data_IF_919748984152
#
_entry.id   IF_919748984152
#
_cell.length_a   1.000
_cell.length_b   1.000
_cell.length_c   1.000
_cell.angle_alpha   90.00
_cell.angle_beta   90.00
_cell.angle_gamma   90.00
#
_symmetry.space_group_name_H-M   'P 1'
#
loop_
_entity.id
_entity.type
_entity.pdbx_description
1 polymer ?
#
# COMPACT_ATOMS: atom_id res chain seq x y z
N UNK A 1 -7.95 -53.93 -16.69
CA UNK A 1 -9.20 -53.84 -17.60
C UNK A 1 -11.21 -53.82 -17.11
N UNK A 2 -10.78 -55.30 -16.81
CA UNK A 2 -12.31 -55.68 -16.55
C UNK A 2 -12.64 -54.69 -15.00
N UNK A 3 -12.17 -54.53 -14.24
CA UNK A 3 -12.81 -53.18 -13.34
C UNK A 3 -13.28 -52.26 -13.90
N UNK A 4 -12.65 -51.41 -14.68
CA UNK A 4 -13.16 -49.96 -15.31
C UNK A 4 -14.57 -50.10 -15.79
N UNK A 5 -14.96 -51.31 -16.30
CA UNK A 5 -16.56 -51.47 -16.77
C UNK A 5 -16.99 -51.90 -15.84
N UNK A 6 -16.59 -52.77 -14.75
CA UNK A 6 -18.03 -52.50 -13.40
C UNK A 6 -18.91 -51.24 -13.27
N UNK A 7 -20.44 -51.38 -12.83
CA UNK A 7 -20.79 -50.22 -12.43
C UNK A 7 -19.66 -49.30 -11.39
N UNK A 8 -19.68 -50.21 -10.22
CA UNK A 8 -19.03 -49.27 -9.32
C UNK A 8 -17.33 -48.67 -10.09
N UNK A 9 -16.78 -49.40 -10.94
CA UNK A 9 -15.64 -48.68 -11.68
C UNK A 9 -16.11 -47.83 -12.24
N UNK A 10 -17.29 -47.62 -13.04
CA UNK A 10 -17.81 -46.13 -13.71
C UNK A 10 -18.04 -45.14 -12.91
N UNK A 11 -18.60 -45.68 -11.03
CA UNK A 11 -19.01 -44.61 -10.40
C UNK A 11 -17.84 -44.12 -9.50
N UNK A 12 -16.84 -44.58 -9.76
CA UNK A 12 -15.56 -44.06 -8.83
C UNK A 12 -14.70 -43.50 -9.86
N UNK A 13 -15.09 -43.28 -10.87
CA UNK A 13 -14.49 -42.56 -12.31
C UNK A 13 -15.24 -41.18 -12.32
N UNK A 14 -16.41 -41.75 -12.77
CA UNK A 14 -17.53 -39.92 -12.89
C UNK A 14 -16.93 -39.10 -11.60
N UNK A 15 -17.08 -39.88 -9.84
CA UNK A 15 -16.71 -38.88 -9.05
C UNK A 15 -15.54 -38.66 -8.97
N UNK A 16 -14.03 -39.44 -9.12
CA UNK A 16 -13.45 -38.57 -9.37
C UNK A 16 -12.96 -37.16 -10.88
N UNK A 17 -13.65 -37.73 -11.43
CA UNK A 17 -13.60 -36.92 -12.64
C UNK A 17 -14.23 -35.63 -12.10
N UNK A 18 -15.77 -35.62 -11.48
CA UNK A 18 -16.52 -34.32 -10.57
C UNK A 18 -15.57 -33.97 -9.61
N UNK A 19 -14.70 -34.00 -8.71
CA UNK A 19 -14.03 -33.75 -7.67
C UNK A 19 -12.78 -33.46 -8.31
N UNK A 20 -12.24 -33.68 -9.49
CA UNK A 20 -10.82 -32.72 -10.10
C UNK A 20 -11.10 -31.71 -10.36
N UNK A 21 -13.05 -31.87 -11.39
CA UNK A 21 -13.36 -30.57 -12.04
C UNK A 21 -13.53 -29.49 -10.90
N UNK A 22 -14.38 -29.93 -9.98
CA UNK A 22 -14.65 -29.27 -8.64
C UNK A 22 -13.39 -28.36 -8.16
N UNK A 23 -12.29 -29.19 -8.34
CA UNK A 23 -10.67 -28.89 -7.43
C UNK A 23 -10.50 -27.68 -8.65
N UNK A 24 -10.32 -27.86 -10.37
CA UNK A 24 -10.11 -27.49 -11.22
C UNK A 24 -10.52 -25.95 -11.09
N UNK A 25 -12.04 -26.05 -10.94
CA UNK A 25 -13.29 -24.52 -11.05
C UNK A 25 -12.45 -23.99 -10.09
N UNK A 26 -12.74 -24.26 -8.42
CA UNK A 26 -12.12 -24.03 -7.42
C UNK A 26 -11.01 -23.58 -6.74
N UNK A 27 -9.94 -23.90 -7.91
CA UNK A 27 -8.55 -23.70 -8.05
C UNK A 27 -8.56 -22.32 -8.81
N UNK A 28 -8.89 -22.38 -9.94
CA UNK A 28 -8.86 -21.30 -11.14
C UNK A 28 -10.11 -19.96 -10.44
N UNK A 29 -10.77 -20.09 -9.96
CA UNK A 29 -11.41 -19.28 -9.27
C UNK A 29 -10.73 -18.10 -8.21
N UNK A 30 -10.34 -19.45 -6.94
CA UNK A 30 -9.07 -18.49 -6.12
C UNK A 30 -8.08 -17.97 -6.86
N UNK A 31 -7.57 -18.21 -7.77
CA UNK A 31 -6.53 -18.04 -8.70
C UNK A 31 -6.50 -16.51 -8.59
N UNK A 32 -7.73 -16.50 -9.64
CA UNK A 32 -8.55 -15.27 -10.53
C UNK A 32 -8.52 -14.44 -9.12
N UNK A 33 -9.35 -14.66 -8.04
CA UNK A 33 -9.88 -13.65 -6.84
C UNK A 33 -8.86 -13.46 -6.22
N UNK A 34 -7.37 -14.06 -5.85
CA UNK A 34 -6.82 -13.89 -4.89
C UNK A 34 -5.30 -13.33 -5.17
N UNK A 35 -4.69 -13.94 -6.51
CA UNK A 35 -3.51 -13.90 -7.19
C UNK A 35 -3.47 -13.13 -8.21
N UNK A 36 -4.32 -13.32 -9.39
CA UNK A 36 -4.21 -12.77 -10.76
C UNK A 36 -4.13 -11.47 -11.47
N UNK A 37 -2.69 -11.24 -11.76
CA UNK A 37 -2.23 -9.72 -11.87
C UNK A 37 -2.54 -8.94 -13.13
N UNK A 38 -2.54 -7.77 -13.15
CA UNK A 38 -3.10 -7.15 -13.96
C UNK A 38 -1.80 -5.73 -14.37
N UNK A 39 -1.37 -5.76 -15.16
CA UNK A 39 -0.62 -4.79 -15.55
C UNK A 39 -1.64 -3.17 -15.51
N UNK A 40 -0.94 -2.15 -15.24
CA UNK A 40 -1.57 -0.92 -15.17
C UNK A 40 -0.18 0.06 -16.33
N UNK A 41 -0.75 0.91 -17.43
CA UNK A 41 -0.30 1.30 -17.89
C UNK A 41 -0.66 2.72 -17.95
N UNK A 42 0.39 3.48 -18.15
CA UNK A 42 0.41 5.29 -18.39
C UNK A 42 1.07 5.79 -18.96
N UNK A 43 0.34 6.66 -20.42
CA UNK A 43 0.61 7.20 -21.36
C UNK A 43 2.11 8.43 -21.02
N UNK A 44 1.67 8.96 -19.99
CA UNK A 44 2.04 10.50 -19.46
C UNK A 44 3.21 9.21 -18.48
N UNK A 45 4.50 10.23 -18.89
CA UNK A 45 5.59 9.96 -17.82
C UNK A 45 5.25 10.62 -16.33
N UNK A 46 4.32 12.04 -16.37
CA UNK A 46 4.14 12.45 -15.17
C UNK A 46 3.47 11.42 -15.01
N UNK A 47 2.17 11.01 -15.08
CA UNK A 47 1.11 10.22 -14.39
C UNK A 47 1.54 9.11 -14.27
N UNK A 48 2.67 8.45 -15.02
CA UNK A 48 3.49 7.01 -14.60
C UNK A 48 4.25 7.70 -13.11
N UNK A 49 4.23 8.43 -13.08
CA UNK A 49 5.32 8.76 -11.97
C UNK A 49 4.81 9.10 -10.47
N UNK A 50 3.34 9.53 -10.93
CA UNK A 50 2.18 10.34 -10.10
C UNK A 50 1.77 8.84 -9.12
N UNK A 51 1.38 7.86 -10.29
CA UNK A 51 0.36 7.12 -9.96
C UNK A 51 0.19 5.29 -10.36
N UNK A 52 2.13 5.15 -10.81
CA UNK A 52 2.12 4.32 -11.43
C UNK A 52 2.37 2.93 -10.05
N UNK A 53 2.35 1.85 -10.12
CA UNK A 53 3.23 0.79 -9.58
C UNK A 53 4.83 0.78 -9.48
N UNK A 54 5.44 0.69 -8.45
CA UNK A 54 6.74 0.73 -8.28
C UNK A 54 6.60 -1.00 -7.48
N UNK A 55 5.80 -1.94 -7.51
CA UNK A 55 5.34 -3.09 -7.36
C UNK A 55 4.93 -3.30 -5.46
N UNK A 56 4.87 -2.10 -4.35
CA UNK A 56 4.77 -2.29 -3.09
C UNK A 56 3.31 -2.93 -3.41
N UNK A 57 2.16 -3.39 -4.17
CA UNK A 57 0.87 -3.78 -3.46
C UNK A 57 0.94 -5.16 -3.50
N UNK A 58 1.94 -5.39 -4.06
CA UNK A 58 1.99 -7.40 -3.90
C UNK A 58 2.57 -7.52 -2.16
N UNK A 59 3.30 -6.57 -1.40
CA UNK A 59 3.82 -7.05 0.05
C UNK A 59 3.05 -6.01 0.65
N UNK A 60 3.04 -4.90 0.59
CA UNK A 60 2.75 -3.57 1.77
C UNK A 60 1.28 -3.09 1.35
N UNK A 61 0.80 -3.50 0.16
CA UNK A 61 -0.38 -3.23 -0.47
C UNK A 61 -2.09 -3.26 0.35
N UNK A 62 -2.57 -2.51 0.48
CA UNK A 62 -3.79 -2.53 0.95
C UNK A 62 -5.25 -2.76 0.44
N UNK A 63 -5.90 -3.54 0.57
CA UNK A 63 -7.04 -3.58 -0.24
C UNK A 63 -7.61 -1.86 -0.64
N UNK A 64 -7.96 -2.19 -1.63
CA UNK A 64 -8.17 -0.42 -1.84
C UNK A 64 -9.45 0.21 -1.31
N UNK A 65 -11.04 -0.31 -1.53
CA UNK A 65 -11.77 0.05 -0.80
C UNK A 65 -11.97 -0.27 0.53
N UNK A 66 -10.95 -0.99 1.16
CA UNK A 66 -10.57 -1.20 2.87
C UNK A 66 -9.76 0.42 3.18
N UNK A 67 -8.81 0.66 2.59
CA UNK A 67 -8.29 1.83 2.50
C UNK A 67 -8.82 2.59 2.43
N UNK A 68 -9.78 3.33 1.02
CA UNK A 68 -10.96 4.02 0.62
C UNK A 68 -11.94 4.58 1.89
N UNK A 69 -12.13 3.50 3.30
CA UNK A 69 -13.11 3.90 3.81
C UNK A 69 -12.57 3.96 5.14
N UNK A 70 -11.38 3.66 5.48
CA UNK A 70 -10.46 3.79 7.05
C UNK A 70 -10.82 5.36 7.53
N UNK A 71 -10.33 6.56 6.63
CA UNK A 71 -10.44 7.88 7.23
C UNK A 71 -12.07 7.62 7.84
N UNK A 72 -13.03 7.68 7.47
CA UNK A 72 -14.42 7.69 7.58
C UNK A 72 -14.83 6.86 8.68
N UNK A 73 -14.13 5.85 8.86
CA UNK A 73 -14.51 4.85 9.71
C UNK A 73 -13.73 4.99 11.25
N UNK A 74 -12.46 5.26 11.16
CA UNK A 74 -11.78 5.86 12.35
C UNK A 74 -11.22 6.99 12.18
N UNK A 75 -12.03 8.06 12.19
CA UNK A 75 -11.54 9.56 11.59
C UNK A 75 -10.78 10.23 13.28
N UNK A 76 -10.72 9.28 14.49
CA UNK A 76 -10.24 9.59 15.97
C UNK A 76 -8.61 9.46 15.39
N UNK A 77 -8.16 8.54 14.43
CA UNK A 77 -6.71 7.97 14.91
C UNK A 77 -5.82 8.76 13.45
N UNK A 78 -6.91 9.66 12.56
CA UNK A 78 -6.08 11.07 11.71
C UNK A 78 -5.58 12.28 13.13
N UNK A 79 -4.49 12.85 12.77
CA UNK A 79 -4.13 14.11 12.96
C UNK A 79 -5.09 15.36 12.74
N UNK A 80 -6.23 15.24 12.04
CA UNK A 80 -7.26 16.28 11.88
C UNK A 80 -8.21 15.82 10.80
N UNK A 81 -9.56 17.12 10.84
CA UNK A 81 -10.11 16.53 9.86
C UNK A 81 -9.99 16.33 8.30
N UNK A 82 -10.54 16.34 7.73
CA UNK A 82 -10.30 15.91 5.53
C UNK A 82 -10.05 14.30 5.48
N UNK A 83 -9.69 13.60 6.43
CA UNK A 83 -9.39 12.13 5.83
C UNK A 83 -7.64 11.94 5.78
N UNK A 84 -7.15 11.76 4.86
CA UNK A 84 -5.87 11.34 4.37
C UNK A 84 -5.03 12.90 4.21
N UNK A 85 -5.94 14.01 3.64
CA UNK A 85 -5.29 15.20 3.25
C UNK A 85 -4.75 15.61 4.89
N UNK A 86 -5.32 15.13 5.99
CA UNK A 86 -4.72 15.18 7.37
C UNK A 86 -3.45 15.09 7.46
N UNK A 87 -3.19 14.02 6.64
CA UNK A 87 -1.58 12.87 6.90
C UNK A 87 -0.86 14.07 5.42
N UNK A 88 -0.83 15.39 4.79
CA UNK A 88 -0.36 16.11 3.70
C UNK A 88 -0.35 15.36 2.29
N UNK A 89 -1.23 13.99 2.37
CA UNK A 89 -1.51 13.65 1.30
C UNK A 89 -2.39 14.58 0.22
N UNK A 90 -2.53 14.84 -0.90
CA UNK A 90 -2.80 15.85 -2.12
C UNK A 90 -3.37 14.74 -3.26
N UNK A 91 -4.56 15.49 -3.61
CA UNK A 91 -5.53 14.86 -5.28
C UNK A 91 -5.28 16.29 -6.03
N UNK A 92 -4.91 16.09 -7.20
CA UNK A 92 -5.40 16.46 -8.74
C UNK A 92 -7.09 16.28 -8.43
N UNK A 93 -7.64 17.45 -8.96
CA UNK A 93 -8.98 18.26 -9.24
C UNK A 93 -9.22 16.76 -10.47
N UNK A 94 -10.09 15.85 -10.29
CA UNK A 94 -10.54 14.77 -11.08
C UNK A 94 -9.56 13.89 -10.70
N UNK A 95 -8.88 13.14 -10.25
CA UNK A 95 -8.51 11.91 -10.51
C UNK A 95 -9.00 11.22 -8.72
N UNK A 96 -9.04 9.33 -9.51
CA UNK A 96 -9.23 8.93 -8.03
C UNK A 96 -8.46 8.86 -7.24
N UNK A 97 -7.04 8.78 -7.60
CA UNK A 97 -6.39 8.48 -6.33
C UNK A 97 -5.14 9.88 -5.99
N UNK A 98 -5.24 9.82 -4.73
CA UNK A 98 -4.04 11.15 -4.48
C UNK A 98 -2.64 10.76 -4.89
N UNK A 99 -2.29 11.98 -5.18
CA UNK A 99 -0.20 12.08 -5.74
C UNK A 99 0.33 10.83 -4.68
N UNK A 100 0.79 9.62 -5.45
CA UNK A 100 1.88 9.21 -4.55
C UNK A 100 1.31 8.03 -4.20
N UNK A 101 0.02 7.39 -5.04
CA UNK A 101 -0.74 5.79 -4.83
C UNK A 101 -1.03 5.83 -6.05
N UNK A 102 -0.64 4.30 -6.05
CA UNK A 102 -0.95 3.60 -7.10
C UNK A 102 -1.94 2.42 -6.85
N UNK A 103 -3.14 1.89 -8.13
CA UNK A 103 -4.07 0.80 -7.47
C UNK A 103 -4.08 0.00 -8.60
N UNK A 104 -3.71 -1.18 -8.41
CA UNK A 104 -3.16 -2.25 -9.03
C UNK A 104 -3.96 -3.80 -8.74
N UNK A 105 -4.27 -4.38 -9.23
CA UNK A 105 -5.15 -5.71 -9.38
C UNK A 105 -4.39 -6.33 -8.98
N UNK A 106 -4.15 -7.54 -7.32
CA UNK A 106 -3.24 -8.71 -7.61
C UNK A 106 -4.78 -9.61 -7.00
N UNK A 107 -5.57 -9.93 -7.58
CA UNK A 107 -6.56 -10.85 -7.31
C UNK A 107 -7.36 -9.77 -7.35
N UNK A 108 -7.69 -8.74 -6.64
CA UNK A 108 -8.76 -8.14 -5.74
C UNK A 108 -7.73 -6.76 -5.88
N UNK A 109 -8.29 -5.20 -6.10
CA UNK A 109 -7.87 -3.74 -6.53
C UNK A 109 -7.22 -3.67 -4.73
N UNK A 110 -5.70 -3.22 -4.96
CA UNK A 110 -5.07 -2.85 -3.71
C UNK A 110 -4.28 -1.81 -4.65
N UNK A 111 -4.36 -1.16 -3.37
CA UNK A 111 -3.48 0.60 -3.45
C UNK A 111 -2.05 -0.34 -2.60
N UNK A 112 -1.16 0.94 -3.24
CA UNK A 112 0.43 0.62 -3.21
C UNK A 112 0.54 2.28 -2.91
N UNK A 113 1.99 2.76 -2.27
CA UNK A 113 2.28 3.72 -2.17
C UNK A 113 3.48 3.93 -3.03
N UNK A 114 3.52 5.09 -3.78
CA UNK A 114 4.84 5.78 -5.50
C UNK A 114 5.82 6.69 -4.37
N UNK A 115 6.98 6.08 -5.12
CA UNK A 115 7.69 7.53 -5.15
C UNK A 115 6.95 8.87 -5.20
N UNK A 116 6.36 8.54 -5.65
CA UNK A 116 5.86 10.45 -5.73
C UNK A 116 5.00 10.91 -4.28
N UNK A 117 4.80 9.93 -3.36
CA UNK A 117 4.27 9.99 -2.35
C UNK A 117 4.91 11.13 -1.42
N UNK A 118 6.59 10.59 -1.39
CA UNK A 118 7.45 11.84 -0.73
C UNK A 118 8.13 12.61 -1.58
N UNK A 119 8.49 12.24 -2.34
CA UNK A 119 8.78 13.29 -3.58
C UNK A 119 7.64 13.86 -5.00
N UNK A 120 7.08 14.37 -3.84
CA UNK A 120 6.06 15.67 -4.60
C UNK A 120 6.16 16.55 -3.79
N UNK A 121 6.49 18.15 -3.37
CA UNK A 121 6.55 18.78 -3.11
C UNK A 121 4.79 19.88 -3.61
N UNK A 122 4.13 20.62 -3.01
CA UNK A 122 2.88 21.47 -2.87
C UNK A 122 3.51 22.99 -2.35
N UNK A 123 2.88 23.63 -3.18
CA UNK A 123 3.12 25.20 -2.78
C UNK A 123 1.88 25.62 -3.05
N UNK A 124 1.55 27.15 -2.14
CA UNK A 124 0.49 27.88 -2.72
C UNK A 124 0.97 29.18 -2.52
N UNK A 125 0.45 29.90 -3.83
CA UNK A 125 0.83 31.18 -3.86
C UNK A 125 -0.02 32.32 -2.66
N UNK A 126 -0.79 32.20 -2.36
CA UNK A 126 -1.95 32.86 -1.41
C UNK A 126 -2.58 31.86 -0.60
N UNK A 127 -2.99 32.08 0.83
CA UNK A 127 -3.48 30.96 1.20
C UNK A 127 -4.75 30.55 0.88
N UNK A 128 -5.79 30.77 -0.02
CA UNK A 128 -6.98 30.74 -0.54
C UNK A 128 -6.85 29.40 -1.92
N UNK A 129 -5.32 29.33 -2.26
CA UNK A 129 -5.17 28.79 -3.85
C UNK A 129 -5.24 27.17 -3.44
N UNK A 130 -5.73 26.36 -4.61
CA UNK A 130 -5.44 25.22 -4.61
C UNK A 130 -4.22 24.71 -5.09
N UNK A 131 -3.70 23.95 -4.06
CA UNK A 131 -2.20 24.10 -3.94
C UNK A 131 -1.40 23.25 -5.68
N UNK A 132 0.03 24.30 -6.15
CA UNK A 132 0.42 24.18 -7.18
C UNK A 132 1.43 22.52 -6.92
N UNK A 133 1.41 21.72 -7.68
CA UNK A 133 1.60 20.53 -7.55
C UNK A 133 2.99 20.33 -8.16
N UNK A 134 4.43 20.13 -7.69
CA UNK A 134 5.81 20.05 -8.68
C UNK A 134 5.97 18.79 -7.98
N UNK A 135 5.83 17.64 -8.96
CA UNK A 135 6.23 16.17 -9.29
C UNK A 135 7.82 16.45 -9.30
N UNK A 136 8.48 15.45 -8.39
CA UNK A 136 10.10 14.65 -8.05
C UNK A 136 10.69 15.93 -7.40
N UNK A 137 9.58 17.09 -7.01
CA UNK A 137 10.10 17.89 -5.85
C UNK A 137 9.97 16.93 -4.75
N UNK A 138 10.62 17.77 -3.10
CA UNK A 138 10.61 17.53 -1.60
C UNK A 138 9.17 17.47 -1.27
N UNK A 139 8.76 16.25 -0.58
CA UNK A 139 7.40 16.37 0.44
C UNK A 139 7.54 17.39 1.62
N UNK A 140 6.90 18.51 1.60
CA UNK A 140 7.07 19.15 3.15
C UNK A 140 5.77 18.76 3.97
N UNK A 141 4.61 18.95 3.28
CA UNK A 141 3.65 18.11 4.29
C UNK A 141 3.44 16.58 4.37
N UNK A 142 3.63 15.78 3.71
CA UNK A 142 3.25 14.48 4.10
C UNK A 142 3.53 13.81 4.94
N UNK A 143 3.25 13.38 6.62
CA UNK A 143 3.42 12.74 7.77
C UNK A 143 3.57 11.38 7.77
N UNK A 144 4.60 10.74 7.42
CA UNK A 144 4.75 9.17 7.16
C UNK A 144 4.40 8.64 8.40
N UNK A 145 4.70 9.25 9.53
CA UNK A 145 4.97 8.75 10.87
C UNK A 145 3.34 8.41 11.54
N UNK A 146 3.07 9.59 10.89
CA UNK A 146 1.05 9.89 11.57
C UNK A 146 0.22 9.13 10.40
N UNK A 147 1.13 8.68 9.06
CA UNK A 147 -0.02 7.60 8.36
C UNK A 147 0.63 6.06 8.62
N UNK A 148 1.55 5.33 8.98
CA UNK A 148 2.09 4.43 9.58
C UNK A 148 1.29 4.41 11.18
N UNK A 149 0.88 4.92 11.69
CA UNK A 149 0.15 5.06 13.30
C UNK A 149 -1.05 5.41 12.83
N UNK A 150 -1.65 5.84 12.05
CA UNK A 150 -2.96 5.94 11.65
C UNK A 150 -3.44 4.55 11.11
N UNK A 151 -2.68 3.71 9.95
CA UNK A 151 -3.22 2.08 9.63
C UNK A 151 -3.18 1.35 11.02
N UNK A 152 -2.03 1.43 11.80
CA UNK A 152 -1.77 0.56 13.12
C UNK A 152 -2.94 0.48 14.07
N UNK A 153 -3.30 2.28 14.12
CA UNK A 153 -4.04 2.47 15.25
C UNK A 153 -5.60 1.50 14.65
N UNK A 154 -6.02 1.89 13.47
CA UNK A 154 -7.05 1.02 12.68
C UNK A 154 -6.92 -0.18 12.81
N UNK A 155 -5.97 -1.09 13.05
CA UNK A 155 -6.19 -2.33 12.41
C UNK A 155 -5.85 -3.10 14.41
N UNK A 156 -5.22 -2.28 15.62
CA UNK A 156 -5.86 -2.65 16.62
C UNK A 156 -7.06 -2.18 17.18
N UNK A 157 -7.89 -1.73 16.85
CA UNK A 157 -9.20 -1.27 16.77
C UNK A 157 -10.52 -2.42 16.90
N UNK A 158 -11.20 -2.62 18.25
CA UNK A 158 -11.78 -3.88 17.60
C UNK A 158 -13.21 -3.76 16.92
N UNK A 159 -13.61 -2.76 16.53
CA UNK A 159 -14.43 -2.51 15.55
C UNK A 159 -13.38 -2.49 14.07
N UNK A 160 -12.18 -2.77 13.78
CA UNK A 160 -11.91 -3.62 12.44
C UNK A 160 -12.27 -4.87 12.21
N UNK A 161 -12.93 -5.02 12.02
CA UNK A 161 -13.76 -5.99 11.38
C UNK A 161 -14.49 -6.32 10.18
N UNK A 162 -15.12 -7.81 9.57
CA UNK A 162 -15.90 -7.56 8.95
C UNK A 162 -17.41 -6.76 8.68
N UNK A 163 -18.53 -6.82 9.24
CA UNK A 163 -19.33 -6.31 9.76
C UNK A 163 -19.26 -4.58 9.50
N UNK A 164 -18.18 -4.15 10.82
CA UNK A 164 -17.88 -2.75 10.66
C UNK A 164 -17.29 -2.36 9.13
N UNK A 165 -16.21 -2.73 8.64
CA UNK A 165 -15.87 -2.68 7.31
C UNK A 165 -16.60 -2.86 6.37
N UNK A 166 -17.46 -4.06 6.02
CA UNK A 166 -18.41 -4.13 4.93
C UNK A 166 -19.53 -3.30 4.68
N UNK A 167 -19.81 -2.51 6.19
CA UNK A 167 -20.85 -1.39 6.51
C UNK A 167 -20.43 -0.36 5.66
N UNK A 168 -18.97 0.14 6.21
CA UNK A 168 -18.53 0.66 4.92
C UNK A 168 -18.18 1.29 3.41
N UNK A 169 -18.33 -0.12 3.13
CA UNK A 169 -17.57 -0.26 1.95
C UNK A 169 -18.63 0.09 1.20
N UNK A 170 -19.81 -0.54 1.98
CA UNK A 170 -21.41 -0.73 1.17
C UNK A 170 -21.74 0.80 0.13
N UNK A 171 -21.58 1.79 0.79
CA UNK A 171 -21.30 3.45 0.50
C UNK A 171 -20.48 3.70 -0.32
N UNK A 172 -19.88 3.35 -0.97
CA UNK A 172 -19.01 3.37 -1.87
C UNK A 172 -18.64 2.41 -2.74
N UNK A 173 -19.16 0.94 -2.69
CA UNK A 173 -18.62 0.27 -3.85
C UNK A 173 -19.85 -1.06 -3.23
N UNK A 174 -20.74 -1.45 -4.21
CA UNK A 174 -21.67 -2.89 -4.24
C UNK A 174 -20.65 -3.96 -4.69
N UNK A 175 -20.12 -4.81 -3.64
CA UNK A 175 -19.56 -5.74 -4.14
C UNK A 175 -20.11 -7.51 -4.17
N UNK A 176 -19.95 -8.15 -5.40
CA UNK A 176 -20.64 -9.18 -5.39
C UNK A 176 -20.55 -9.95 -4.44
N UNK A 177 -21.42 -11.37 -4.25
CA UNK A 177 -21.53 -12.20 -2.97
C UNK A 177 -20.34 -12.70 -2.83
N UNK A 178 -19.79 -13.02 -4.28
CA UNK A 178 -18.16 -14.08 -3.52
C UNK A 178 -17.39 -13.17 -2.48
N UNK A 179 -16.96 -11.57 -3.34
CA UNK A 179 -16.49 -10.42 -3.04
C UNK A 179 -16.59 -10.12 -1.89
N UNK A 180 -17.92 -10.17 -1.16
CA UNK A 180 -17.84 -9.92 0.24
C UNK A 180 -17.78 -10.98 1.04
N UNK A 181 -18.16 -12.51 0.78
CA UNK A 181 -17.57 -13.59 1.54
C UNK A 181 -16.23 -13.58 1.26
N UNK A 182 -15.28 -12.83 0.08
CA UNK A 182 -13.90 -13.34 0.49
C UNK A 182 -13.08 -12.06 1.23
N UNK A 183 -14.08 -11.03 1.08
CA UNK A 183 -13.93 -10.11 1.68
C UNK A 183 -13.78 -10.12 3.59
N UNK A 184 -15.01 -10.55 4.24
CA UNK A 184 -15.38 -11.32 5.07
C UNK A 184 -14.65 -12.45 6.23
N UNK A 185 -14.07 -13.57 4.93
CA UNK A 185 -13.59 -14.11 5.47
C UNK A 185 -11.87 -14.26 5.69
N UNK A 186 -11.70 -13.71 4.48
CA UNK A 186 -10.24 -13.69 4.48
C UNK A 186 -9.88 -12.07 4.01
N UNK A 187 -9.75 -11.15 3.56
CA UNK A 187 -9.00 -9.86 2.85
C UNK A 187 -9.14 -9.31 4.40
N UNK A 188 -10.56 -8.87 5.17
CA UNK A 188 -10.45 -8.12 6.45
C UNK A 188 -9.52 -8.72 7.42
N UNK A 189 -9.82 -10.00 7.77
CA UNK A 189 -8.87 -10.42 8.88
C UNK A 189 -7.57 -10.48 8.60
N UNK A 190 -6.75 -10.97 7.23
CA UNK A 190 -5.62 -10.66 7.10
C UNK A 190 -4.95 -9.49 6.91
N UNK A 191 -5.73 -8.34 6.72
CA UNK A 191 -5.23 -7.28 6.75
C UNK A 191 -5.00 -6.41 8.04
N UNK A 192 -6.11 -7.44 8.71
CA UNK A 192 -6.29 -6.63 9.86
C UNK A 192 -4.92 -7.65 10.67
N UNK A 193 -4.48 -8.38 10.55
CA UNK A 193 -3.50 -9.13 10.85
C UNK A 193 -2.20 -8.33 10.43
N UNK A 194 -2.50 -7.96 9.47
CA UNK A 194 -0.70 -7.01 9.00
C UNK A 194 -0.69 -5.90 9.08
N UNK A 195 -1.73 -4.79 9.48
CA UNK A 195 -1.64 -3.71 10.54
C UNK A 195 -1.43 -3.89 11.72
N UNK A 196 -1.76 -5.11 12.51
CA UNK A 196 -1.18 -5.39 13.98
C UNK A 196 0.05 -5.57 13.94
N UNK A 197 0.53 -6.18 12.80
CA UNK A 197 2.33 -6.95 12.74
C UNK A 197 2.88 -5.39 11.94
N UNK A 198 2.75 -4.60 11.57
CA UNK A 198 3.15 -3.19 11.04
C UNK A 198 3.51 -2.35 12.68
N UNK A 199 2.47 -2.23 13.58
CA UNK A 199 2.90 -1.93 14.61
C UNK A 199 3.94 -2.23 15.22
N UNK A 200 4.02 -3.07 15.49
CA UNK A 200 5.44 -4.27 16.19
C UNK A 200 6.71 -3.66 15.64
N UNK A 201 6.15 -3.76 14.00
CA UNK A 201 7.45 -3.69 13.38
C UNK A 201 8.02 -2.54 13.15
N UNK A 202 7.02 -1.03 13.77
CA UNK A 202 7.17 0.43 13.84
C UNK A 202 7.57 1.05 15.53
N UNK A 203 6.98 0.33 16.38
CA UNK A 203 7.39 0.31 17.50
C UNK A 203 8.06 1.21 18.08
N UNK A 204 9.42 0.60 17.68
CA UNK A 204 10.62 2.05 17.76
C UNK A 204 10.52 3.52 17.26
N UNK A 205 9.62 3.62 16.76
CA UNK A 205 9.13 5.13 16.46
C UNK A 205 8.82 5.94 17.69
N UNK A 206 8.22 5.07 19.20
CA UNK A 206 7.66 5.71 19.98
C UNK A 206 8.35 6.36 21.20
N UNK A 207 9.88 5.61 20.87
CA UNK A 207 10.98 5.79 21.78
C UNK A 207 12.52 6.75 20.58
N UNK A 208 11.80 7.75 19.79
CA UNK A 208 12.23 8.53 19.36
C UNK A 208 11.28 9.77 18.65
N UNK A 209 12.06 10.67 18.81
CA UNK A 209 11.63 12.16 18.38
C UNK A 209 10.78 11.99 17.06
N UNK A 210 9.57 12.90 17.23
CA UNK A 210 8.84 12.83 16.00
C UNK A 210 9.38 12.61 14.79
N UNK A 211 9.37 12.46 13.69
CA UNK A 211 9.88 13.06 11.93
C UNK A 211 9.60 14.12 11.92
N UNK A 212 8.07 14.43 11.85
CA UNK A 212 7.64 15.35 11.69
C UNK A 212 7.08 15.75 9.92
N UNK A 213 6.49 16.99 9.56
CA UNK A 213 6.03 16.97 8.20
C UNK A 213 7.34 16.66 7.56
N UNK A 214 7.13 16.08 6.17
CA UNK A 214 7.75 16.35 4.85
C UNK A 214 9.08 15.55 5.53
N UNK A 215 9.31 14.77 6.58
CA UNK A 215 10.53 13.89 7.07
C UNK A 215 10.46 12.23 6.96
N UNK A 216 11.44 11.52 7.13
CA UNK A 216 11.41 9.99 6.87
C UNK A 216 12.59 9.93 8.23
N UNK A 217 12.40 8.31 8.79
CA UNK A 217 13.62 7.86 8.80
C UNK A 217 14.05 6.71 7.70
N UNK A 218 15.44 7.56 6.80
CA UNK A 218 14.87 6.16 5.68
C UNK A 218 15.57 5.08 5.90
N UNK A 219 16.79 4.59 6.85
CA UNK A 219 17.34 3.73 7.19
C UNK A 219 16.88 3.10 8.63
N UNK A 220 16.11 3.45 9.42
CA UNK A 220 15.57 2.48 10.29
C UNK A 220 14.51 1.34 10.12
N UNK A 221 13.92 1.55 9.30
CA UNK A 221 13.10 0.69 8.69
C UNK A 221 13.94 -0.80 7.67
N UNK A 222 14.88 0.18 7.15
CA UNK A 222 15.85 -1.12 6.47
C UNK A 222 16.74 -2.12 7.48
N UNK A 223 16.67 -0.84 8.73
CA UNK A 223 17.83 -2.20 9.83
C UNK A 223 16.98 -2.59 10.71
N UNK A 224 15.76 -2.22 11.06
CA UNK A 224 14.91 -3.24 11.49
C UNK A 224 13.45 -3.69 11.52
N UNK A 225 13.57 -4.07 10.28
CA UNK A 225 12.22 -4.87 9.65
C UNK A 225 13.10 -5.23 8.46
N UNK A 226 13.74 -4.94 7.70
CA UNK A 226 14.41 -5.29 6.52
C UNK A 226 15.03 -6.18 6.88
N UNK A 227 16.08 -6.00 7.62
CA UNK A 227 17.88 -6.96 8.65
C UNK A 227 17.59 -7.16 9.44
N UNK A 228 16.01 -7.01 10.33
CA UNK A 228 16.14 -7.68 11.18
C UNK A 228 17.08 -7.45 12.30
N UNK A 229 17.76 -6.14 12.79
CA UNK A 229 18.52 -5.90 13.49
C UNK A 229 17.90 -5.53 14.73
N UNK A 230 18.51 -5.27 15.88
CA UNK A 230 18.11 -5.04 16.86
C UNK A 230 17.57 -3.46 16.81
N UNK A 231 16.85 -2.85 18.45
CA UNK A 231 16.75 -1.85 17.95
C UNK A 231 17.87 -1.09 18.95
N UNK A 232 19.02 -0.32 18.00
CA UNK A 232 19.74 0.42 18.72
C UNK A 232 19.66 1.53 19.51
N UNK A 233 19.05 2.17 19.49
CA UNK A 233 18.60 3.76 19.53
C UNK A 233 18.68 4.85 18.94
N UNK A 234 19.37 4.36 17.23
CA UNK A 234 19.47 5.52 16.09
C UNK A 234 18.77 6.10 15.98
N UNK A 235 19.25 7.56 15.84
CA UNK A 235 17.92 8.34 15.08
C UNK A 235 18.21 8.71 13.83
N UNK A 236 17.09 8.05 12.84
CA UNK A 236 17.45 8.64 11.59
C UNK A 236 17.05 9.68 10.75
N UNK A 237 16.12 10.31 11.45
CA UNK A 237 15.43 11.57 10.54
C UNK A 237 15.93 12.71 9.76
N UNK A 238 15.37 12.26 8.55
CA UNK A 238 15.87 13.07 7.23
C UNK A 238 14.66 13.83 6.69
N UNK A 239 14.98 15.09 5.92
CA UNK A 239 14.02 15.51 4.90
C UNK A 239 14.01 14.82 3.76
N UNK A 240 12.48 14.58 2.96
CA UNK A 240 12.62 14.13 1.77
C UNK A 240 13.73 14.81 0.96
N UNK A 241 14.05 13.67 -0.04
CA UNK A 241 15.14 14.32 -1.24
C UNK A 241 14.39 14.95 -2.21
N UNK A 242 14.75 16.07 -2.56
CA UNK A 242 14.10 15.93 -4.52
C UNK A 242 15.04 15.46 -5.26
N UNK A 243 13.91 15.03 -5.73
CA UNK A 243 13.69 14.37 -7.57
C UNK A 243 14.55 15.39 -8.38
N UNK A 244 14.68 16.43 -8.80
CA UNK A 244 14.39 17.43 -9.86
C UNK A 244 15.64 17.58 -10.10
N UNK A 245 16.20 18.14 -11.02
CA UNK A 245 17.37 18.25 -11.51
C UNK A 245 18.25 17.24 -11.12
N UNK A 246 18.23 16.09 -11.30
CA UNK A 246 18.79 14.94 -11.37
C UNK A 246 19.67 14.61 -12.26
N UNK A 247 19.76 15.44 -13.73
CA UNK A 247 20.80 15.60 -14.21
C UNK A 247 22.15 16.53 -14.09
N UNK A 248 21.48 17.62 -13.21
CA UNK A 248 22.74 17.70 -12.28
C UNK A 248 23.49 17.50 -11.39
N UNK A 249 23.22 16.70 -11.19
CA UNK A 249 24.12 15.73 -10.20
C UNK A 249 24.44 14.04 -11.08
N UNK A 250 24.58 13.85 -11.86
CA UNK A 250 24.76 13.00 -12.62
C UNK A 250 26.39 11.60 -11.93
N UNK A 251 27.15 12.17 -11.62
CA UNK A 251 28.28 12.42 -11.22
C UNK A 251 28.46 12.64 -9.62
N UNK A 252 27.48 12.43 -8.98
CA UNK A 252 27.35 12.98 -7.30
C UNK A 252 26.77 11.49 -6.68
N UNK A 253 27.68 11.47 -5.68
CA UNK A 253 27.01 10.93 -4.67
C UNK A 253 25.71 10.88 -4.25
N UNK A 254 24.86 9.84 -3.93
CA UNK A 254 23.40 9.77 -3.71
C UNK A 254 23.33 9.44 -2.15
N UNK A 255 21.64 9.69 -1.77
CA UNK A 255 21.50 10.00 -0.33
C UNK A 255 22.00 11.11 0.35
N UNK A 256 21.24 11.51 1.64
CA UNK A 256 21.56 12.46 2.41
C UNK A 256 22.79 12.44 3.12
N UNK A 257 23.49 10.66 3.01
CA UNK A 257 24.91 10.64 3.72
C UNK A 257 26.49 10.50 2.23
N UNK A 258 26.05 10.24 0.92
CA UNK A 258 26.39 10.25 -0.27
C UNK A 258 26.92 8.89 -0.24
N UNK A 259 26.60 7.72 0.22
CA UNK A 259 27.33 6.42 0.28
C UNK A 259 26.86 5.48 -0.79
N UNK A 260 26.15 6.10 -1.95
CA UNK A 260 25.40 5.13 -2.95
C UNK A 260 26.24 6.29 -4.19
N UNK A 261 26.49 5.46 -5.11
CA UNK A 261 26.92 6.21 -6.57
C UNK A 261 26.20 5.71 -8.18
N UNK A 262 25.49 4.89 -7.54
CA UNK A 262 24.21 4.09 -8.32
C UNK A 262 22.93 4.76 -8.31
N UNK A 263 22.44 5.29 -9.07
CA UNK A 263 21.04 5.77 -9.22
C UNK A 263 20.52 4.63 -9.34
N UNK A 264 20.35 3.44 -9.99
CA UNK A 264 19.88 2.44 -10.25
C UNK A 264 19.77 1.74 -8.63
N UNK A 265 20.94 1.29 -8.19
CA UNK A 265 21.03 1.15 -6.73
C UNK A 265 20.03 1.80 -5.93
N UNK A 266 20.38 3.13 -5.62
CA UNK A 266 19.56 3.97 -4.47
C UNK A 266 18.23 3.86 -5.36
N UNK A 267 17.63 3.90 -6.43
CA UNK A 267 15.84 3.69 -6.90
C UNK A 267 15.46 2.59 -6.17
N UNK A 268 16.14 1.10 -6.36
CA UNK A 268 15.89 0.16 -6.00
C UNK A 268 16.09 -0.05 -4.40
N UNK A 269 16.52 0.13 -3.55
CA UNK A 269 16.78 0.39 -2.53
C UNK A 269 15.56 1.33 -1.62
N UNK A 270 15.42 2.66 -2.05
CA UNK A 270 14.21 3.72 -1.85
C UNK A 270 12.78 2.66 -2.03
N UNK A 271 12.38 2.09 -3.26
CA UNK A 271 11.66 0.99 -3.25
C UNK A 271 11.02 0.37 -2.41
N UNK A 272 12.26 -0.55 -1.81
CA UNK A 272 12.16 -1.00 -1.03
C UNK A 272 11.66 -1.07 0.55
N UNK A 273 11.85 -0.25 0.66
CA UNK A 273 11.95 0.97 2.01
C UNK A 273 10.70 1.53 2.44
#
# INVERSE_FOLDING_TARGET
MRLLNSKIGRIVISVALVFTLLVGVGGSIAWYKLFREVPTYYESPADHFKYGSIGAEATQGLPYWLWMVLPRLFPEYLPGAGGYTSLGITWEPGEELPIGFSKKTIGFPRQGITCALCHTATYHKTAEDVPTIIPTGASSRFNLQGYIRFLSNCGEDPRFNADYILAGISYVRNLSLLDKFLYRYIIIPQTKKALVELQDSFAWMDKRPEQGLGRIAPFNPVKFVVLGLDDDGTIGNSDMMPLWNQKLHKDFALHWDGLETSLTETTIAGAIG
#
